data_IF_703723537585
#
_entry.id   IF_703723537585
#
_cell.length_a   1.000
_cell.length_b   1.000
_cell.length_c   1.000
_cell.angle_alpha   90.00
_cell.angle_beta   90.00
_cell.angle_gamma   90.00
#
_symmetry.space_group_name_H-M   'P 1'
#
loop_
_entity.id
_entity.type
_entity.pdbx_description
1 polymer ?
#
# COMPACT_ATOMS: atom_id res chain seq x y z
N UNK A 1 29.87 -92.00 -1.45
CA UNK A 1 30.47 -92.74 -0.16
C UNK A 1 31.24 -92.68 0.75
N UNK A 2 31.49 -91.94 1.50
CA UNK A 2 31.00 -91.65 2.84
C UNK A 2 31.66 -90.56 3.59
N UNK A 3 30.58 -89.96 4.34
CA UNK A 3 30.89 -89.33 5.51
C UNK A 3 32.00 -88.82 6.66
N UNK A 4 32.16 -87.60 6.64
CA UNK A 4 32.15 -87.48 7.68
C UNK A 4 32.64 -85.40 8.51
N UNK A 5 31.50 -85.28 8.59
CA UNK A 5 31.77 -84.21 9.30
C UNK A 5 32.46 -82.79 9.47
N UNK A 6 32.33 -81.77 8.98
CA UNK A 6 32.34 -80.21 9.15
C UNK A 6 31.51 -79.77 10.33
N UNK A 7 32.85 -79.83 11.27
CA UNK A 7 32.28 -78.45 12.52
C UNK A 7 33.63 -78.02 13.22
N UNK A 8 33.68 -77.00 13.74
CA UNK A 8 34.48 -76.00 14.91
C UNK A 8 35.50 -76.13 14.16
N UNK A 9 36.36 -74.59 14.29
CA UNK A 9 37.29 -73.89 14.88
C UNK A 9 36.69 -72.06 14.98
N UNK A 10 35.64 -72.04 15.98
CA UNK A 10 35.23 -70.64 16.36
C UNK A 10 36.23 -70.15 17.50
N UNK A 11 37.18 -69.34 17.35
CA UNK A 11 37.96 -68.58 17.97
C UNK A 11 37.58 -67.53 18.49
N UNK A 12 37.28 -67.58 19.97
CA UNK A 12 36.47 -66.62 20.73
C UNK A 12 37.17 -65.13 20.18
N UNK A 13 36.41 -63.88 20.09
CA UNK A 13 36.69 -62.18 19.82
C UNK A 13 35.82 -61.64 20.78
N UNK A 14 36.52 -61.02 21.80
CA UNK A 14 36.18 -60.85 22.94
C UNK A 14 35.00 -59.32 22.31
N UNK A 15 33.59 -59.25 22.74
CA UNK A 15 32.90 -57.87 21.93
C UNK A 15 33.41 -56.79 23.12
N UNK A 16 34.56 -55.73 22.76
CA UNK A 16 34.63 -54.57 23.29
C UNK A 16 33.59 -53.73 23.14
N UNK A 17 32.58 -53.37 24.24
CA UNK A 17 31.62 -52.53 23.37
C UNK A 17 32.36 -50.87 23.92
N UNK A 18 32.89 -50.78 23.17
CA UNK A 18 33.34 -49.05 23.37
C UNK A 18 32.37 -47.85 23.30
N UNK A 19 32.46 -47.57 24.40
CA UNK A 19 31.56 -45.88 24.82
C UNK A 19 32.25 -45.43 23.77
N UNK A 20 31.29 -44.93 22.70
CA UNK A 20 31.65 -43.53 22.05
C UNK A 20 31.42 -42.31 22.94
N UNK A 21 31.90 -41.63 23.38
CA UNK A 21 32.00 -40.25 24.11
C UNK A 21 31.04 -39.45 23.17
N UNK A 22 29.54 -39.18 23.02
CA UNK A 22 29.08 -37.93 22.43
C UNK A 22 29.84 -36.91 22.53
N UNK A 23 30.74 -36.56 21.37
CA UNK A 23 31.15 -35.29 20.81
C UNK A 23 30.31 -34.35 21.01
N UNK A 24 29.64 -33.54 21.71
CA UNK A 24 29.07 -32.34 22.31
C UNK A 24 29.36 -31.37 21.34
N UNK A 25 28.83 -31.11 19.93
CA UNK A 25 28.99 -30.23 19.47
C UNK A 25 28.88 -28.77 19.98
N UNK A 26 30.04 -27.77 19.82
CA UNK A 26 29.53 -26.71 20.68
C UNK A 26 28.29 -25.70 19.85
N UNK A 27 27.59 -25.72 21.00
CA UNK A 27 26.13 -24.82 20.24
C UNK A 27 26.88 -23.90 18.86
N UNK A 28 26.90 -23.46 18.21
CA UNK A 28 27.13 -22.68 17.60
C UNK A 28 26.13 -21.40 17.82
N UNK A 29 26.34 -19.96 18.07
CA UNK A 29 25.91 -19.09 18.65
C UNK A 29 25.03 -18.94 17.73
N UNK A 30 23.89 -18.67 17.57
CA UNK A 30 22.92 -17.89 16.21
C UNK A 30 23.48 -17.34 15.74
N UNK A 31 24.08 -17.34 14.58
CA UNK A 31 24.60 -16.37 13.37
C UNK A 31 24.22 -14.93 13.73
N UNK A 32 23.67 -13.95 14.05
CA UNK A 32 22.83 -12.70 14.21
C UNK A 32 23.01 -12.64 12.60
N UNK A 33 21.43 -12.91 11.79
CA UNK A 33 22.08 -12.14 10.18
C UNK A 33 22.86 -11.19 10.57
N UNK A 34 23.30 -11.00 9.40
CA UNK A 34 24.43 -9.40 9.24
C UNK A 34 23.18 -8.54 9.33
N UNK A 35 23.82 -7.72 10.21
CA UNK A 35 23.33 -6.26 10.15
C UNK A 35 22.72 -5.37 8.99
N UNK A 36 21.77 -5.13 8.61
CA UNK A 36 21.32 -4.48 7.14
C UNK A 36 22.25 -3.14 7.09
N UNK A 37 22.85 -3.46 5.67
CA UNK A 37 23.57 -2.38 5.53
C UNK A 37 23.14 -1.52 4.48
N UNK A 38 21.90 -0.66 5.14
CA UNK A 38 21.58 0.62 4.29
C UNK A 38 20.29 -0.02 3.22
N UNK A 39 19.55 1.01 2.96
CA UNK A 39 18.85 1.02 1.84
C UNK A 39 18.61 1.99 0.84
N UNK A 40 19.19 2.01 -0.30
CA UNK A 40 18.91 3.35 -1.07
C UNK A 40 17.42 3.06 -1.82
N UNK A 41 16.93 4.53 -1.64
CA UNK A 41 15.45 4.56 -2.31
C UNK A 41 15.89 5.41 -4.01
N UNK A 42 15.20 5.10 -4.67
CA UNK A 42 15.34 5.32 -6.16
C UNK A 42 13.96 6.06 -6.15
N UNK A 43 13.93 6.94 -6.78
CA UNK A 43 12.53 8.17 -7.22
C UNK A 43 12.27 8.29 -8.47
N UNK A 44 11.49 7.86 -9.28
CA UNK A 44 11.54 8.38 -11.03
C UNK A 44 9.91 9.04 -10.90
N UNK A 45 9.44 9.72 -12.20
CA UNK A 45 8.33 10.44 -13.06
C UNK A 45 8.42 9.02 -13.49
N UNK A 46 6.97 8.50 -13.17
CA UNK A 46 6.36 7.87 -14.35
C UNK A 46 5.56 8.05 -15.17
N UNK A 47 5.19 8.87 -15.67
CA UNK A 47 4.62 9.58 -16.64
C UNK A 47 5.93 9.84 -17.75
N UNK A 48 7.22 10.21 -17.51
CA UNK A 48 7.91 10.47 -18.36
C UNK A 48 9.24 9.19 -18.12
N UNK A 49 9.24 8.54 -19.04
CA UNK A 49 11.00 7.43 -19.05
C UNK A 49 12.05 7.72 -18.63
N UNK A 50 12.09 7.30 -17.32
CA UNK A 50 13.00 7.11 -15.96
C UNK A 50 13.78 8.58 -15.70
N UNK A 51 12.98 9.53 -15.72
CA UNK A 51 13.70 10.63 -15.45
C UNK A 51 13.52 10.98 -13.58
N UNK A 52 14.60 10.80 -12.66
CA UNK A 52 15.02 11.06 -11.18
C UNK A 52 14.18 12.17 -11.28
N UNK A 53 13.79 11.66 -10.10
CA UNK A 53 13.06 12.79 -9.11
C UNK A 53 13.76 13.48 -7.67
N UNK A 54 13.95 14.61 -7.75
CA UNK A 54 14.71 15.07 -6.52
C UNK A 54 13.75 15.72 -5.96
N UNK A 55 14.13 16.20 -4.32
CA UNK A 55 13.35 17.00 -3.46
C UNK A 55 11.70 15.84 -3.47
N UNK A 56 11.55 14.59 -3.43
CA UNK A 56 10.81 13.71 -3.01
C UNK A 56 11.01 13.42 -1.61
N UNK A 57 10.04 13.73 -0.66
CA UNK A 57 9.95 13.17 0.83
C UNK A 57 9.79 11.74 0.93
N UNK A 58 10.95 11.34 1.23
CA UNK A 58 10.81 9.16 2.00
C UNK A 58 10.68 9.69 3.24
N UNK A 59 9.68 8.50 3.52
CA UNK A 59 9.58 8.17 4.65
C UNK A 59 9.72 7.05 5.04
N UNK A 60 10.33 6.09 5.90
CA UNK A 60 10.65 4.39 5.89
C UNK A 60 9.88 4.65 7.20
N UNK A 61 9.27 3.72 7.20
CA UNK A 61 8.04 3.31 8.71
C UNK A 61 8.53 1.72 8.63
N UNK A 62 8.38 1.40 10.36
CA UNK A 62 8.14 0.36 10.67
C UNK A 62 6.74 0.21 11.18
N UNK A 63 5.77 -0.67 11.06
CA UNK A 63 4.25 -0.94 11.83
C UNK A 63 5.21 -1.91 12.49
N UNK A 64 4.59 -1.69 14.05
CA UNK A 64 5.12 -2.77 15.25
C UNK A 64 3.63 -2.50 15.76
N UNK A 65 3.49 -3.95 16.21
CA UNK A 65 2.50 -4.24 17.11
C UNK A 65 2.21 -3.45 18.33
N UNK A 66 3.31 -3.02 19.35
CA UNK A 66 3.66 -2.48 20.30
C UNK A 66 3.77 -1.38 20.13
N UNK A 67 4.11 -0.29 19.57
CA UNK A 67 4.59 0.76 19.25
C UNK A 67 3.92 1.58 18.01
N UNK A 68 3.00 0.93 17.31
CA UNK A 68 2.16 1.41 16.14
C UNK A 68 2.89 1.94 15.04
N UNK A 69 3.55 2.87 14.20
CA UNK A 69 4.15 3.20 13.31
C UNK A 69 5.40 4.11 14.11
N UNK A 70 6.70 3.48 13.56
CA UNK A 70 7.23 4.33 14.04
C UNK A 70 8.50 4.45 12.99
N UNK A 71 8.77 5.94 12.66
CA UNK A 71 9.45 6.32 11.89
C UNK A 71 11.22 6.07 11.84
N UNK A 72 11.93 5.22 10.81
CA UNK A 72 13.05 4.49 10.91
C UNK A 72 13.78 5.63 10.20
N UNK A 73 13.27 6.23 9.26
CA UNK A 73 14.14 7.25 8.46
C UNK A 73 12.82 8.74 7.86
N UNK A 74 13.40 9.88 8.06
CA UNK A 74 12.54 11.02 7.46
C UNK A 74 13.86 11.64 6.28
N UNK A 75 14.04 11.42 4.94
CA UNK A 75 14.71 12.56 4.28
C UNK A 75 14.15 12.97 2.85
N UNK A 76 14.31 13.82 1.94
CA UNK A 76 14.32 14.16 0.91
C UNK A 76 15.45 13.32 -0.29
N UNK A 77 15.06 13.17 -1.17
CA UNK A 77 15.77 12.82 -2.60
C UNK A 77 16.67 13.99 -2.96
N UNK A 78 17.89 13.32 -2.94
CA UNK A 78 19.02 14.43 -4.13
C UNK A 78 18.61 14.92 -5.29
N UNK A 79 19.37 15.28 -6.18
CA UNK A 79 18.95 15.99 -7.56
C UNK A 79 18.82 14.30 -8.45
N UNK A 80 19.90 13.41 -7.82
CA UNK A 80 19.63 12.31 -8.84
C UNK A 80 18.73 11.52 -8.63
N UNK A 81 17.25 11.57 -7.52
CA UNK A 81 16.33 11.24 -6.96
C UNK A 81 16.32 9.97 -5.98
N UNK A 82 17.96 9.74 -5.75
CA UNK A 82 18.24 8.94 -4.42
C UNK A 82 18.51 9.73 -3.02
N UNK A 83 17.75 8.61 -2.12
CA UNK A 83 17.93 8.99 -0.83
C UNK A 83 18.52 7.58 -0.07
N UNK A 84 19.99 7.53 0.52
CA UNK A 84 20.20 6.73 1.74
C UNK A 84 19.84 6.27 2.97
N UNK A 85 19.56 5.78 3.23
CA UNK A 85 18.91 5.32 5.00
C UNK A 85 20.10 4.40 5.55
N UNK A 86 20.52 4.72 7.12
CA UNK A 86 20.87 3.51 7.64
C UNK A 86 19.72 2.45 8.37
N UNK A 87 19.27 1.04 8.34
CA UNK A 87 18.31 0.31 8.11
C UNK A 87 19.11 -0.67 9.18
N UNK A 88 18.70 -0.84 10.65
CA UNK A 88 19.00 -1.41 11.33
C UNK A 88 18.07 -2.99 11.59
N UNK A 89 16.95 -3.38 10.76
CA UNK A 89 16.43 -4.52 11.30
C UNK A 89 16.26 -5.16 9.69
N UNK A 90 16.27 -6.15 9.86
CA UNK A 90 15.16 -6.91 9.07
C UNK A 90 14.53 -7.36 8.39
N UNK A 91 13.26 -6.00 9.73
CA UNK A 91 11.54 -6.82 9.25
C UNK A 91 11.22 -5.92 7.83
N UNK A 92 10.12 -6.09 7.95
CA UNK A 92 9.60 -5.15 7.26
C UNK A 92 9.06 -4.12 6.84
N UNK A 93 9.55 -3.17 6.29
CA UNK A 93 9.18 -1.49 6.40
C UNK A 93 8.03 -1.16 5.00
N UNK A 94 7.51 -0.19 5.26
CA UNK A 94 6.75 0.66 4.29
C UNK A 94 7.69 1.70 4.42
N UNK A 95 7.88 2.04 2.71
CA UNK A 95 8.86 3.44 2.30
C UNK A 95 7.63 4.30 1.70
N UNK A 96 7.50 5.39 2.00
CA UNK A 96 6.62 6.15 1.77
C UNK A 96 7.31 7.46 0.99
N UNK A 97 6.61 7.84 -0.32
CA UNK A 97 7.03 8.88 -1.42
C UNK A 97 5.95 9.91 -1.70
N UNK A 98 6.16 11.13 -1.16
CA UNK A 98 5.70 12.26 -1.26
C UNK A 98 5.82 13.55 -2.08
N UNK A 99 5.37 14.09 -2.96
CA UNK A 99 5.99 14.94 -3.98
C UNK A 99 4.79 15.62 -4.15
N UNK A 100 4.77 17.38 -4.06
CA UNK A 100 4.00 18.18 -4.53
C UNK A 100 3.68 18.05 -5.76
N UNK A 101 2.23 17.88 -6.08
CA UNK A 101 1.88 17.37 -7.92
C UNK A 101 2.19 16.25 -8.19
N UNK A 102 2.81 15.19 -7.19
CA UNK A 102 2.78 13.98 -7.46
C UNK A 102 1.47 13.16 -6.57
N UNK A 103 0.98 12.05 -6.60
CA UNK A 103 -0.05 11.51 -6.16
C UNK A 103 1.43 10.28 -5.03
N UNK A 104 0.39 10.62 -4.04
CA UNK A 104 1.37 9.71 -2.70
C UNK A 104 1.34 8.28 -2.78
N UNK A 105 2.60 7.88 -2.50
CA UNK A 105 2.81 6.53 -3.16
C UNK A 105 3.16 5.48 -2.31
N UNK A 106 3.11 4.67 -1.74
CA UNK A 106 4.10 3.55 -0.56
C UNK A 106 3.96 1.77 -1.35
N UNK A 107 5.06 1.30 -0.57
CA UNK A 107 5.55 0.05 -1.11
C UNK A 107 6.05 -0.23 -0.13
N UNK A 108 6.32 -1.82 0.19
CA UNK A 108 6.71 -2.69 1.43
C UNK A 108 7.86 -3.06 0.89
N UNK A 109 9.16 -3.17 2.05
CA UNK A 109 10.42 -3.45 1.37
C UNK A 109 10.64 -4.69 2.53
N UNK A 110 12.00 -5.71 1.85
CA UNK A 110 12.21 -6.56 3.36
C UNK A 110 13.63 -6.51 2.58
N UNK A 111 14.33 -6.35 3.73
CA UNK A 111 15.91 -6.28 3.63
C UNK A 111 16.43 -7.63 3.09
N UNK A 112 16.97 -7.73 2.20
CA UNK A 112 18.09 -8.65 2.00
C UNK A 112 19.27 -9.10 1.71
N UNK A 113 20.07 -10.00 2.81
CA UNK A 113 21.31 -10.33 3.62
C UNK A 113 22.40 -10.28 2.56
N UNK A 114 23.34 -9.39 2.71
CA UNK A 114 24.17 -10.05 1.69
C UNK A 114 24.23 -9.46 0.00
N UNK A 115 22.97 -8.53 0.08
CA UNK A 115 22.66 -8.36 -1.43
C UNK A 115 22.93 -6.42 -1.54
N UNK A 116 23.02 -5.58 -2.51
CA UNK A 116 22.65 -4.60 -2.38
C UNK A 116 21.53 -4.01 -2.79
N UNK A 117 20.70 -3.56 -1.23
CA UNK A 117 19.25 -2.97 -1.11
C UNK A 117 19.05 -1.65 -1.86
N UNK A 118 18.97 -2.12 -3.11
CA UNK A 118 17.98 -0.62 -3.94
C UNK A 118 16.61 -0.71 -3.74
N UNK A 119 15.94 -0.32 -3.53
CA UNK A 119 14.40 0.01 -4.06
C UNK A 119 14.11 1.05 -4.71
N UNK A 120 12.94 0.74 -5.67
CA UNK A 120 12.42 2.00 -6.75
C UNK A 120 11.13 2.44 -6.49
N UNK A 121 10.83 3.53 -6.57
CA UNK A 121 9.25 4.05 -6.53
C UNK A 121 9.11 4.64 -7.62
N UNK A 122 7.94 4.62 -8.30
CA UNK A 122 7.94 5.73 -9.62
C UNK A 122 6.17 6.60 -9.33
N UNK A 123 6.55 7.43 -9.11
CA UNK A 123 5.81 8.08 -8.71
C UNK A 123 4.76 8.79 -9.71
N UNK A 124 3.69 8.92 -9.75
CA UNK A 124 2.47 9.51 -11.27
C UNK A 124 1.85 10.48 -10.37
N UNK A 125 1.53 11.59 -11.78
CA UNK A 125 0.80 13.08 -11.82
C UNK A 125 -0.80 12.85 -11.46
N UNK A 126 -1.47 13.41 -11.37
CA UNK A 126 -2.65 13.39 -11.31
C UNK A 126 -3.36 13.73 -13.29
N UNK A 127 -3.71 12.84 -13.60
CA UNK A 127 -4.12 13.02 -14.90
C UNK A 127 -5.45 13.62 -15.65
N UNK A 128 -6.31 13.92 -14.24
CA UNK A 128 -7.67 14.98 -14.82
C UNK A 128 -7.70 15.97 -13.51
N UNK A 129 -8.24 17.25 -14.27
CA UNK A 129 -8.24 17.94 -13.68
C UNK A 129 -9.55 18.77 -13.32
N UNK A 130 -10.14 19.14 -12.80
CA UNK A 130 -11.37 20.55 -12.81
C UNK A 130 -11.42 21.46 -11.77
N UNK A 131 -11.37 22.71 -12.24
CA UNK A 131 -11.52 23.79 -11.78
C UNK A 131 -13.27 24.51 -11.45
N UNK A 132 -13.32 25.07 -10.11
CA UNK A 132 -14.42 25.46 -9.65
C UNK A 132 -14.54 26.82 -9.32
N UNK A 133 -14.95 27.77 -9.26
CA UNK A 133 -15.11 28.84 -8.51
C UNK A 133 -16.35 28.11 -6.55
N UNK A 134 -15.65 28.05 -5.52
CA UNK A 134 -16.83 27.22 -4.90
C UNK A 134 -17.37 28.84 -3.83
N UNK A 135 -18.56 28.32 -4.26
CA UNK A 135 -19.95 28.48 -3.43
C UNK A 135 -20.31 27.97 -2.22
N UNK A 136 -20.45 28.28 -0.97
CA UNK A 136 -20.41 27.48 -0.16
C UNK A 136 -21.97 27.20 0.23
N UNK A 137 -22.80 28.08 -0.48
CA UNK A 137 -24.63 27.69 -0.02
C UNK A 137 -24.86 27.06 -1.29
N UNK A 138 -23.93 26.23 -2.20
CA UNK A 138 -24.25 25.33 -2.99
C UNK A 138 -24.08 23.56 -2.99
N UNK A 139 -24.62 22.69 -3.06
CA UNK A 139 -24.28 21.14 -3.57
C UNK A 139 -23.92 21.50 -4.77
N UNK A 140 -22.43 20.65 -4.50
CA UNK A 140 -21.57 20.62 -6.50
C UNK A 140 -21.84 19.00 -6.47
N UNK A 141 -21.59 18.83 -7.82
CA UNK A 141 -21.61 17.06 -8.28
C UNK A 141 -20.23 17.26 -9.13
N UNK A 142 -19.29 16.82 -8.30
CA UNK A 142 -18.24 16.67 -9.56
C UNK A 142 -18.12 15.25 -10.14
N UNK A 143 -17.80 14.92 -11.54
CA UNK A 143 -17.53 13.48 -12.31
C UNK A 143 -16.73 13.92 -12.63
N UNK A 144 -15.53 12.64 -12.48
CA UNK A 144 -14.73 12.26 -13.41
C UNK A 144 -14.92 11.06 -14.80
N UNK A 145 -14.46 11.12 -15.99
CA UNK A 145 -15.15 10.07 -16.92
C UNK A 145 -13.73 9.66 -17.39
N UNK A 146 -12.61 9.14 -16.73
CA UNK A 146 -11.80 8.00 -17.49
C UNK A 146 -11.97 7.45 -19.09
N UNK A 147 -11.19 7.85 -19.95
CA UNK A 147 -11.23 7.44 -21.09
C UNK A 147 -11.97 6.17 -21.88
N UNK A 148 -12.11 5.20 -21.01
CA UNK A 148 -12.54 3.67 -21.19
C UNK A 148 -13.74 3.62 -20.21
N UNK A 149 -14.06 4.16 -19.51
CA UNK A 149 -15.37 4.16 -18.35
C UNK A 149 -16.65 4.39 -19.12
N UNK A 150 -17.46 3.61 -18.94
CA UNK A 150 -19.14 4.39 -19.17
C UNK A 150 -20.04 4.98 -18.21
N UNK A 151 -19.14 4.58 -17.17
CA UNK A 151 -19.40 5.20 -16.44
C UNK A 151 -19.09 6.10 -15.29
N UNK A 152 -19.22 7.48 -14.63
CA UNK A 152 -18.26 8.13 -14.28
C UNK A 152 -17.90 8.17 -12.79
N UNK A 153 -16.86 8.33 -11.98
CA UNK A 153 -16.61 8.77 -11.02
C UNK A 153 -17.70 9.84 -10.31
N UNK A 154 -18.27 10.12 -9.42
CA UNK A 154 -18.72 10.75 -9.22
C UNK A 154 -18.69 11.33 -7.33
N UNK A 155 -18.61 12.47 -6.96
CA UNK A 155 -18.35 13.20 -6.01
C UNK A 155 -19.65 14.30 -6.10
N UNK A 156 -20.86 13.94 -4.64
CA UNK A 156 -22.08 14.94 -4.47
C UNK A 156 -21.15 15.78 -3.07
N UNK A 157 -20.30 16.76 -3.40
CA UNK A 157 -19.86 17.47 -2.45
C UNK A 157 -20.95 18.70 -1.96
N UNK A 158 -21.62 18.18 -0.13
CA UNK A 158 -22.13 19.13 0.28
C UNK A 158 -21.50 21.02 -0.05
N UNK A 159 -23.18 21.77 0.22
CA UNK A 159 -22.83 23.04 0.77
C UNK A 159 -22.30 23.13 2.42
N UNK A 160 -21.29 23.99 2.06
CA UNK A 160 -20.31 24.30 3.27
C UNK A 160 -19.14 23.18 3.49
N UNK A 161 -19.43 22.14 2.51
CA UNK A 161 -17.97 21.22 3.01
C UNK A 161 -16.29 20.86 2.88
N UNK A 162 -16.69 22.24 2.25
CA UNK A 162 -15.22 22.85 1.79
C UNK A 162 -14.64 23.83 3.13
N UNK A 163 -13.41 23.39 3.36
CA UNK A 163 -12.44 24.46 4.54
C UNK A 163 -11.47 25.27 3.60
N UNK A 164 -12.68 26.12 2.92
CA UNK A 164 -11.87 27.27 2.22
C UNK A 164 -12.93 28.45 2.03
N UNK A 165 -12.60 29.44 2.16
CA UNK A 165 -13.15 30.83 1.84
C UNK A 165 -14.47 31.05 0.67
N UNK A 166 -14.96 31.52 0.84
CA UNK A 166 -16.27 31.76 0.03
C UNK A 166 -15.26 32.63 -1.36
N UNK A 167 -15.70 32.02 -2.40
CA UNK A 167 -15.66 32.56 -3.93
C UNK A 167 -13.76 32.54 -3.90
N UNK A 168 -13.61 31.44 -3.22
CA UNK A 168 -12.08 30.66 -3.41
C UNK A 168 -12.08 30.16 -4.82
N UNK A 169 -11.09 29.90 -5.69
CA UNK A 169 -11.19 29.21 -6.90
C UNK A 169 -10.04 27.51 -6.19
N UNK A 170 -10.94 26.45 -6.82
CA UNK A 170 -10.36 25.36 -6.47
C UNK A 170 -10.10 24.16 -7.19
N UNK A 171 -9.15 24.01 -7.56
CA UNK A 171 -9.01 22.32 -8.39
C UNK A 171 -9.28 21.43 -8.04
N UNK A 172 -9.72 20.68 -8.59
CA UNK A 172 -10.06 19.13 -8.17
C UNK A 172 -9.33 18.01 -8.91
N UNK A 173 -8.19 17.78 -8.19
CA UNK A 173 -7.03 16.88 -8.89
C UNK A 173 -7.67 14.94 -8.40
N UNK A 174 -7.71 14.41 -9.73
CA UNK A 174 -7.86 12.83 -10.02
C UNK A 174 -7.10 12.14 -10.51
N UNK A 175 -7.45 11.11 -10.16
CA UNK A 175 -6.86 9.67 -10.44
C UNK A 175 -7.93 8.16 -10.58
N UNK A 176 -7.90 8.23 -11.63
CA UNK A 176 -8.69 6.49 -11.44
C UNK A 176 -7.66 5.29 -11.69
N UNK A 177 -7.72 4.13 -11.35
CA UNK A 177 -6.71 2.94 -11.59
C UNK A 177 -7.80 2.10 -12.03
N UNK A 178 -7.45 1.31 -13.31
CA UNK A 178 -7.91 -0.03 -13.76
C UNK A 178 -7.24 -0.68 -13.05
N UNK A 179 -8.53 -1.55 -12.25
CA UNK A 179 -7.90 -2.55 -11.05
C UNK A 179 -7.86 -3.85 -11.60
N UNK A 180 -8.07 -3.86 -13.26
CA UNK A 180 -7.87 -4.78 -13.94
C UNK A 180 -6.81 -4.99 -14.40
N UNK A 181 -6.11 -4.03 -15.12
CA UNK A 181 -4.61 -3.86 -15.57
C UNK A 181 -3.42 -3.63 -14.61
N UNK A 182 -2.78 -4.82 -14.03
CA UNK A 182 -1.60 -4.63 -13.20
C UNK A 182 -0.66 -4.22 -13.59
N UNK A 183 0.03 -3.07 -14.73
CA UNK A 183 0.43 -2.28 -14.61
C UNK A 183 0.19 -0.85 -14.30
N UNK A 184 -1.22 -0.35 -14.39
CA UNK A 184 -1.86 0.63 -13.49
C UNK A 184 -1.73 0.41 -12.29
N UNK A 185 -2.06 -0.50 -11.80
CA UNK A 185 -2.35 -1.38 -10.30
C UNK A 185 -1.18 -0.83 -9.51
N UNK A 186 0.02 -0.97 -9.75
CA UNK A 186 1.42 -1.19 -9.66
C UNK A 186 1.69 0.39 -9.31
N UNK A 187 0.92 1.10 -9.95
CA UNK A 187 1.20 2.74 -9.44
C UNK A 187 0.72 3.39 -8.79
N UNK A 188 -0.33 2.60 -8.13
CA UNK A 188 -1.03 2.96 -7.12
C UNK A 188 -0.20 2.41 -5.61
N UNK A 189 -0.73 3.32 -4.39
CA UNK A 189 -0.16 3.09 -3.23
C UNK A 189 -0.43 1.42 -2.64
N UNK A 190 0.46 0.66 -2.63
CA UNK A 190 0.80 -1.08 -2.40
C UNK A 190 -0.53 -1.30 -1.75
N UNK A 191 -1.19 -2.37 -2.31
CA UNK A 191 -2.48 -3.09 -1.20
C UNK A 191 -2.14 -3.70 -0.32
N UNK A 192 -1.39 -2.98 0.93
CA UNK A 192 -1.44 -3.78 2.38
C UNK A 192 -2.09 -2.85 3.22
N UNK A 193 -3.22 -3.58 4.00
CA UNK A 193 -3.89 -2.69 4.93
C UNK A 193 -3.58 -3.28 6.26
N UNK A 194 -3.94 -1.99 7.53
CA UNK A 194 -3.20 -2.08 8.61
C UNK A 194 -4.95 -2.39 9.86
N UNK A 195 -4.68 -3.58 10.54
CA UNK A 195 -5.80 -3.70 11.07
C UNK A 195 -5.14 -3.48 12.56
N UNK A 196 -6.31 -2.46 13.29
CA UNK A 196 -5.95 -2.35 14.38
C UNK A 196 -6.41 -3.59 15.55
N UNK A 197 -5.92 -3.93 16.91
CA UNK A 197 -6.60 -5.24 17.08
C UNK A 197 -6.58 -4.68 19.08
N UNK A 198 -6.75 -5.62 19.99
CA UNK A 198 -6.39 -5.43 21.41
C UNK A 198 -4.62 -5.72 21.92
N UNK A 199 -4.14 -6.82 20.06
CA UNK A 199 -3.08 -7.03 20.37
C UNK A 199 -1.68 -6.60 19.47
N UNK A 200 -2.66 -5.17 18.87
CA UNK A 200 -1.57 -4.40 18.06
C UNK A 200 -2.11 -4.67 16.60
N UNK A 201 -1.30 -3.67 16.10
CA UNK A 201 -1.46 -3.53 14.34
C UNK A 201 -1.27 -4.69 13.66
N UNK A 202 -2.04 -5.15 12.88
CA UNK A 202 -1.14 -6.50 11.81
C UNK A 202 -1.74 -6.10 10.18
N UNK A 203 -0.68 -6.24 9.37
CA UNK A 203 -0.68 -5.88 8.21
C UNK A 203 -1.30 -7.42 7.13
N UNK A 204 -2.48 -6.82 6.38
CA UNK A 204 -3.13 -7.60 5.80
C UNK A 204 -2.94 -7.71 3.95
N UNK A 205 -2.75 -8.44 2.93
CA UNK A 205 -3.36 -7.94 1.68
C UNK A 205 -4.45 -7.67 1.08
N UNK A 206 -4.73 -6.97 0.54
CA UNK A 206 -6.09 -6.35 0.06
C UNK A 206 -6.66 -6.45 -1.29
N UNK A 207 -7.26 -7.63 -1.69
CA UNK A 207 -7.61 -7.54 -2.87
C UNK A 207 -8.77 -6.21 -3.44
N UNK A 208 -8.19 -5.35 -4.31
CA UNK A 208 -8.91 -4.07 -4.63
C UNK A 208 -9.81 -4.45 -5.71
N UNK A 209 -11.19 -4.13 -5.96
CA UNK A 209 -12.15 -3.95 -7.26
C UNK A 209 -12.39 -2.64 -7.02
N UNK A 210 -13.09 -1.48 -6.73
CA UNK A 210 -12.28 -0.01 -7.38
C UNK A 210 -11.75 0.39 -6.57
N UNK A 211 -10.40 1.77 -7.52
CA UNK A 211 -10.19 2.45 -6.60
C UNK A 211 -10.03 3.55 -7.25
N UNK A 212 -10.02 5.03 -6.69
CA UNK A 212 -9.21 6.49 -7.05
C UNK A 212 -8.66 7.41 -6.28
N UNK A 213 -8.47 8.44 -6.42
CA UNK A 213 -7.56 9.40 -5.79
C UNK A 213 -8.25 10.71 -6.26
N UNK A 214 -8.93 11.56 -5.03
CA UNK A 214 -9.31 13.02 -5.25
C UNK A 214 -8.21 13.72 -4.17
N UNK A 215 -8.05 14.49 -4.69
CA UNK A 215 -7.17 15.90 -3.90
C UNK A 215 -8.03 16.97 -4.26
N UNK A 216 -8.61 18.07 -3.17
CA UNK A 216 -8.89 19.53 -3.63
C UNK A 216 -7.60 20.40 -3.37
N UNK A 217 -7.57 21.21 -3.84
CA UNK A 217 -6.26 22.49 -3.72
C UNK A 217 -6.78 23.66 -3.89
N UNK A 218 -6.66 24.74 -3.08
CA UNK A 218 -6.98 26.01 -3.28
C UNK A 218 -6.06 26.74 -4.36
N UNK A 219 -6.41 27.31 -5.55
CA UNK A 219 -5.17 27.53 -6.67
C UNK A 219 -4.70 28.96 -6.03
N UNK A 220 -4.97 29.66 -5.42
CA UNK A 220 -4.08 31.11 -4.98
C UNK A 220 -3.03 30.83 -4.01
N UNK A 221 -3.00 29.75 -3.24
CA UNK A 221 -1.89 29.23 -2.20
C UNK A 221 -1.55 27.93 -2.97
N UNK A 222 -2.02 27.43 -3.18
CA UNK A 222 -1.62 25.69 -3.63
C UNK A 222 -1.50 25.13 -2.86
N UNK A 223 -2.49 25.24 -1.68
CA UNK A 223 -2.70 24.53 0.07
C UNK A 223 -3.75 23.39 -0.35
N UNK A 224 -3.70 21.98 0.07
CA UNK A 224 -4.72 20.98 -0.15
C UNK A 224 -6.04 21.87 1.01
N UNK A 225 -7.24 21.99 0.30
CA UNK A 225 -8.44 22.27 0.67
C UNK A 225 -8.91 21.14 1.60
N UNK A 226 -9.30 20.45 3.02
CA UNK A 226 -9.71 19.91 4.12
C UNK A 226 -11.45 19.71 3.68
N UNK A 227 -11.93 18.82 4.16
CA UNK A 227 -13.25 18.79 4.61
C UNK A 227 -14.10 18.79 6.05
N UNK A 228 -15.16 19.87 5.98
CA UNK A 228 -15.91 20.35 7.10
C UNK A 228 -16.54 19.14 7.16
N UNK A 229 -17.46 18.47 5.79
CA UNK A 229 -18.62 17.54 6.15
C UNK A 229 -18.42 16.80 5.23
N UNK A 230 -18.15 15.27 5.58
CA UNK A 230 -18.33 14.18 4.62
C UNK A 230 -19.17 14.34 3.26
N UNK A 231 -18.58 13.75 2.24
CA UNK A 231 -19.25 13.62 0.78
C UNK A 231 -19.62 12.37 0.58
N UNK A 232 -20.29 12.42 -0.27
CA UNK A 232 -20.93 10.69 -0.97
C UNK A 232 -20.47 10.82 -2.28
N UNK A 233 -19.50 9.80 -2.45
CA UNK A 233 -18.66 9.09 -4.00
C UNK A 233 -19.47 8.09 -4.35
N UNK A 234 -19.38 8.15 -5.88
CA UNK A 234 -19.86 6.41 -6.52
C UNK A 234 -18.53 6.12 -7.51
N UNK A 235 -18.08 5.50 -7.30
CA UNK A 235 -17.23 4.88 -7.76
C UNK A 235 -17.35 3.50 -8.77
N UNK A 236 -17.31 3.84 -10.34
CA UNK A 236 -17.51 2.45 -11.24
C UNK A 236 -17.03 0.85 -10.56
N UNK A 237 -17.70 -0.20 -10.69
CA UNK A 237 -17.46 -1.25 -10.55
C UNK A 237 -16.23 -2.07 -11.49
N UNK A 238 -15.86 -1.85 -11.67
CA UNK A 238 -14.87 -2.71 -12.92
C UNK A 238 -15.17 -4.12 -12.59
N UNK A 239 -14.25 -4.27 -11.44
CA UNK A 239 -15.10 -5.74 -10.88
C UNK A 239 -15.71 -5.84 -9.91
N UNK A 240 -16.42 -7.17 -9.94
CA UNK A 240 -17.25 -7.51 -8.41
C UNK A 240 -16.79 -8.37 -7.87
N UNK A 241 -16.83 -8.43 -6.56
CA UNK A 241 -16.27 -9.95 -5.53
C UNK A 241 -17.57 -10.90 -5.88
N UNK A 242 -17.00 -11.85 -5.46
CA UNK A 242 -17.89 -13.03 -5.78
C UNK A 242 -18.87 -13.12 -5.28
N UNK A 243 -20.05 -13.32 -5.81
CA UNK A 243 -21.21 -13.48 -4.85
C UNK A 243 -22.09 -11.89 -4.67
N UNK A 244 -21.48 -10.89 -4.88
CA UNK A 244 -21.87 -9.60 -4.73
C UNK A 244 -23.28 -9.34 -5.90
N UNK A 245 -24.32 -8.50 -4.93
CA UNK A 245 -25.11 -7.99 -5.81
C UNK A 245 -24.91 -6.94 -5.53
N UNK A 246 -26.29 -6.19 -5.90
CA UNK A 246 -27.19 -4.61 -5.40
C UNK A 246 -27.07 -5.10 -3.94
N UNK A 247 -27.52 -3.77 -3.70
CA UNK A 247 -27.05 -3.77 -1.59
C UNK A 247 -25.78 -4.06 -1.13
N UNK A 248 -24.83 -5.25 -1.58
CA UNK A 248 -23.64 -5.99 -0.83
C UNK A 248 -22.76 -4.67 -0.45
N UNK A 249 -22.45 -5.10 0.67
CA UNK A 249 -21.48 -4.38 1.26
C UNK A 249 -20.47 -4.25 1.27
N UNK A 250 -19.34 -3.83 0.52
CA UNK A 250 -18.20 -3.53 0.37
C UNK A 250 -17.30 -2.87 1.42
N UNK A 251 -16.17 -2.87 2.27
CA UNK A 251 -15.23 -2.32 2.98
C UNK A 251 -14.37 -1.31 2.26
N UNK A 252 -14.64 0.03 2.79
CA UNK A 252 -13.79 1.04 1.93
C UNK A 252 -12.93 1.54 2.72
N UNK A 253 -11.63 1.58 2.13
CA UNK A 253 -10.28 1.77 2.72
C UNK A 253 -9.96 3.03 2.21
N UNK A 254 -9.05 4.15 2.82
CA UNK A 254 -8.77 5.05 2.44
C UNK A 254 -7.20 4.48 2.85
N UNK A 255 -6.35 5.45 2.00
CA UNK A 255 -5.29 5.52 1.66
C UNK A 255 -4.19 6.57 2.86
N UNK A 256 -3.92 5.73 4.74
CA UNK A 256 -2.83 6.60 5.37
C UNK A 256 -1.74 7.10 4.73
N UNK A 257 -1.96 8.48 3.84
CA UNK A 257 -0.87 9.01 3.54
C UNK A 257 0.62 9.11 5.02
N UNK A 258 0.25 9.44 6.08
CA UNK A 258 0.97 9.25 7.09
C UNK A 258 2.13 8.06 7.41
N UNK A 259 1.06 6.72 7.48
CA UNK A 259 1.64 5.43 7.77
C UNK A 259 1.66 4.42 6.27
N UNK A 260 1.44 5.04 5.40
CA UNK A 260 1.81 4.61 3.79
C UNK A 260 0.63 3.35 3.64
N UNK A 261 0.11 3.18 4.33
CA UNK A 261 -1.27 1.56 4.38
C UNK A 261 -2.51 2.06 4.56
N UNK A 262 -3.40 1.15 3.58
CA UNK A 262 -4.86 1.39 3.73
C UNK A 262 -5.14 1.20 5.25
N UNK A 263 -6.40 1.99 5.15
CA UNK A 263 -7.29 1.87 6.44
C UNK A 263 -8.24 1.80 6.29
N UNK A 264 -9.82 0.79 6.83
CA UNK A 264 -10.55 0.77 7.23
C UNK A 264 -11.59 2.19 7.57
N UNK A 265 -11.95 2.84 6.40
CA UNK A 265 -12.77 4.29 6.78
C UNK A 265 -14.27 4.22 6.72
N UNK A 266 -14.71 2.79 6.61
CA UNK A 266 -16.01 3.08 6.22
C UNK A 266 -16.63 1.78 5.76
N UNK A 267 -17.67 1.86 5.23
CA UNK A 267 -18.55 0.63 4.27
C UNK A 267 -19.16 1.16 3.72
N UNK A 268 -18.67 1.37 1.86
CA UNK A 268 -20.15 1.34 0.73
C UNK A 268 -20.85 0.14 0.45
N UNK A 269 -22.11 0.65 -0.75
CA UNK A 269 -22.76 -0.07 -0.82
C UNK A 269 -22.79 -0.75 -2.29
N UNK A 270 -23.01 -1.59 -2.87
CA UNK A 270 -22.69 -1.43 -4.04
C UNK A 270 -24.77 -1.86 -4.81
N UNK A 271 -24.62 -0.51 -5.73
CA UNK A 271 -25.61 0.50 -6.34
C UNK A 271 -25.70 0.18 -7.60
N UNK A 272 -26.90 0.48 -8.44
CA UNK A 272 -26.99 0.54 -10.00
C UNK A 272 -27.48 1.64 -10.31
N UNK A 273 -26.31 2.09 -11.09
CA UNK A 273 -26.58 3.60 -11.83
C UNK A 273 -27.93 3.90 -12.77
N UNK A 274 -28.44 4.65 -13.20
CA UNK A 274 -29.31 4.70 -14.43
C UNK A 274 -28.83 4.46 -15.40
N UNK A 275 -27.81 3.35 -15.91
CA UNK A 275 -27.59 2.43 -16.70
C UNK A 275 -27.94 0.98 -16.20
N UNK A 276 -28.10 0.70 -15.26
CA UNK A 276 -28.10 -0.96 -14.58
C UNK A 276 -26.61 -1.13 -14.58
N UNK A 277 -25.61 -0.05 -14.55
CA UNK A 277 -24.33 -0.53 -14.37
C UNK A 277 -24.01 -0.35 -13.16
N UNK A 278 -22.97 -1.50 -12.52
CA UNK A 278 -22.83 -1.14 -10.94
C UNK A 278 -21.75 -0.05 -10.22
N UNK A 279 -22.36 0.70 -9.51
CA UNK A 279 -21.54 1.76 -8.69
C UNK A 279 -21.19 1.10 -7.34
N UNK A 280 -20.13 1.69 -6.68
CA UNK A 280 -19.97 1.88 -5.05
C UNK A 280 -19.67 2.81 -4.58
N UNK A 281 -21.06 3.29 -3.84
CA UNK A 281 -21.22 4.56 -3.20
C UNK A 281 -20.70 4.26 -1.79
N UNK A 282 -20.17 4.84 -1.40
CA UNK A 282 -19.64 5.12 -0.01
C UNK A 282 -19.73 6.54 0.78
N UNK A 283 -19.80 7.13 1.64
CA UNK A 283 -19.05 8.52 2.21
C UNK A 283 -17.64 8.49 2.57
N UNK A 284 -17.61 9.79 2.48
CA UNK A 284 -16.04 9.98 2.12
C UNK A 284 -15.75 11.18 3.09
N UNK A 285 -14.41 11.21 4.05
CA UNK A 285 -14.20 11.70 4.68
C UNK A 285 -12.96 12.95 4.99
N UNK A 286 -12.49 12.39 3.40
CA UNK A 286 -10.87 13.36 3.64
C UNK A 286 -10.83 12.66 1.95
N UNK A 287 -10.00 14.15 1.43
CA UNK A 287 -9.57 13.57 0.37
C UNK A 287 -7.88 12.86 -0.06
N UNK A 288 -8.15 11.51 -0.46
CA UNK A 288 -7.08 10.96 -0.56
C UNK A 288 -7.58 9.60 -1.31
N UNK A 289 -7.07 8.77 -1.65
CA UNK A 289 -6.98 7.88 -2.19
C UNK A 289 -8.48 6.83 -1.49
N UNK A 290 -9.54 6.16 -2.17
CA UNK A 290 -10.36 5.94 -1.63
C UNK A 290 -10.24 4.50 -2.45
N UNK A 291 -10.58 3.28 -1.73
CA UNK A 291 -10.75 1.74 -2.57
C UNK A 291 -12.02 0.99 -2.23
N UNK A 292 -12.58 0.43 -3.03
CA UNK A 292 -13.83 -0.58 -2.50
C UNK A 292 -12.40 -2.24 -2.58
N UNK A 293 -12.68 -2.57 -1.40
CA UNK A 293 -11.45 -3.85 -0.95
C UNK A 293 -11.55 -4.45 -0.47
N UNK A 294 -11.37 -6.04 0.23
CA UNK A 294 -11.29 -6.83 0.82
C UNK A 294 -10.12 -7.90 1.73
N UNK A 295 -9.77 -8.18 2.73
CA UNK A 295 -8.64 -8.75 2.41
C UNK A 295 -8.23 -9.95 1.57
N UNK A 296 -7.22 -10.66 1.42
CA UNK A 296 -7.50 -11.50 0.95
C UNK A 296 -7.40 -12.92 1.60
N UNK A 297 -8.66 -13.55 0.88
CA UNK A 297 -8.98 -15.35 1.64
C UNK A 297 -8.35 -16.14 1.48
#
# INVERSE_FOLDING_TARGET
MDNLAQDALLSDVKVRKVRQAAQEWPLTTMNSLPTPLGLTVLTRDGSAFEVPLADVEIRIIRLTVQDGSVMIANSSTDANGTMWADIATAEQLIIVASKKGYLDTSSTYRFKPEERNIHTISMQKHSMRKEITWMSGLDRLVEFRPRFKGIPYSFEIPAGSLDTPEQSRVEFKFQDVDTSNPSELRQAPELIGAVDSSEGTTLIGLAVFSMAELTVVNMDNEQPVDLMLPFEAEFPLSRKPRGTRQGSRIPAWYFDKTTGVWRKGGVGKVRLDRFKEPVWSFEARHFTWWGAMQPWA
#
